data_IF_457750793986
#
_entry.id   IF_457750793986
#
_cell.length_a   1.000
_cell.length_b   1.000
_cell.length_c   1.000
_cell.angle_alpha   90.00
_cell.angle_beta   90.00
_cell.angle_gamma   90.00
#
_symmetry.space_group_name_H-M   'P 1'
#
loop_
_entity.id
_entity.type
_entity.pdbx_description
1 polymer ?
#
# COMPACT_ATOMS: atom_id res chain seq x y z
N UNK A 1 -25.06 -18.28 11.51
CA UNK A 1 -23.50 -18.29 10.70
C UNK A 1 -22.48 -17.19 11.08
N UNK A 2 -21.63 -17.82 11.29
CA UNK A 2 -20.33 -16.67 11.93
C UNK A 2 -20.35 -15.70 10.42
N UNK A 3 -19.83 -14.30 10.45
CA UNK A 3 -19.27 -13.87 9.24
C UNK A 3 -18.24 -14.22 8.55
N UNK A 4 -17.06 -15.01 9.24
CA UNK A 4 -16.45 -15.48 8.81
C UNK A 4 -16.42 -16.73 7.92
N UNK A 5 -17.68 -18.08 8.26
CA UNK A 5 -18.09 -18.55 7.35
C UNK A 5 -18.61 -18.20 6.12
N UNK A 6 -19.69 -16.68 6.09
CA UNK A 6 -19.67 -16.47 5.00
C UNK A 6 -19.01 -15.83 4.05
N UNK A 7 -18.02 -15.13 4.89
CA UNK A 7 -16.51 -14.79 4.04
C UNK A 7 -15.89 -15.45 3.41
N UNK A 8 -15.38 -16.71 3.92
CA UNK A 8 -14.58 -17.84 3.55
C UNK A 8 -15.60 -18.59 2.05
N UNK A 9 -17.32 -18.45 1.84
CA UNK A 9 -17.78 -19.09 1.14
C UNK A 9 -17.89 -18.02 -0.11
N UNK A 10 -17.82 -16.84 0.33
CA UNK A 10 -17.63 -15.87 -0.69
C UNK A 10 -16.26 -15.62 -1.78
N UNK A 11 -15.63 -16.04 -0.69
CA UNK A 11 -13.55 -16.32 -0.95
C UNK A 11 -13.78 -17.14 -2.17
N UNK A 12 -14.49 -18.44 -1.73
CA UNK A 12 -14.13 -19.19 -2.79
C UNK A 12 -15.50 -19.28 -3.94
N UNK A 13 -16.84 -18.40 -3.84
CA UNK A 13 -17.33 -18.22 -4.85
C UNK A 13 -17.00 -17.51 -5.81
N UNK A 14 -16.08 -16.09 -5.34
CA UNK A 14 -15.59 -15.41 -6.50
C UNK A 14 -14.41 -15.85 -7.25
N UNK A 15 -13.86 -17.44 -6.78
CA UNK A 15 -12.63 -17.84 -7.28
C UNK A 15 -13.19 -18.44 -8.91
N UNK A 16 -14.57 -18.95 -8.62
CA UNK A 16 -15.21 -19.67 -10.17
C UNK A 16 -15.32 -19.05 -11.10
N UNK A 17 -14.53 -19.02 -11.85
CA UNK A 17 -14.36 -18.71 -13.42
C UNK A 17 -15.37 -18.55 -14.26
N UNK A 18 -16.66 -19.18 -13.57
CA UNK A 18 -17.51 -19.19 -14.47
C UNK A 18 -18.73 -17.41 -13.49
N UNK A 19 -19.65 -16.62 -15.21
CA UNK A 19 -19.84 -15.86 -14.47
C UNK A 19 -21.89 -15.69 -13.84
N UNK A 20 -21.64 -17.64 -13.48
CA UNK A 20 -23.03 -18.03 -13.41
C UNK A 20 -23.98 -17.15 -12.23
N UNK A 21 -23.21 -17.29 -11.42
CA UNK A 21 -23.27 -16.92 -9.80
C UNK A 21 -23.61 -15.36 -9.43
N UNK A 22 -23.19 -14.81 -10.29
CA UNK A 22 -22.43 -13.28 -10.42
C UNK A 22 -23.68 -12.37 -9.70
N UNK A 23 -25.31 -12.74 -10.40
CA UNK A 23 -26.17 -12.06 -9.92
C UNK A 23 -27.02 -12.10 -8.21
N UNK A 24 -26.17 -13.44 -8.12
CA UNK A 24 -26.20 -13.78 -6.61
C UNK A 24 -25.37 -13.14 -5.91
N UNK A 25 -24.15 -13.08 -6.37
CA UNK A 25 -22.79 -12.04 -5.71
C UNK A 25 -23.24 -10.92 -5.38
N UNK A 26 -23.61 -10.35 -6.29
CA UNK A 26 -24.02 -8.42 -6.59
C UNK A 26 -24.36 -8.08 -5.33
N UNK A 27 -25.69 -9.03 -4.63
CA UNK A 27 -26.25 -8.35 -3.86
C UNK A 27 -25.75 -8.46 -2.27
N UNK A 28 -25.02 -9.33 -2.26
CA UNK A 28 -23.64 -10.12 -0.80
C UNK A 28 -22.95 -9.14 -0.67
N UNK A 29 -21.95 -8.65 -2.22
CA UNK A 29 -21.46 -7.56 -2.30
C UNK A 29 -21.79 -6.46 -1.37
N UNK A 30 -22.95 -6.01 -1.89
CA UNK A 30 -23.03 -4.77 -0.94
C UNK A 30 -24.03 -5.08 0.01
N UNK A 31 -24.01 -5.98 0.81
CA UNK A 31 -24.28 -6.03 2.02
C UNK A 31 -22.83 -6.27 2.85
N UNK A 32 -21.52 -6.56 2.31
CA UNK A 32 -20.58 -6.86 2.45
C UNK A 32 -20.16 -4.88 3.23
N UNK A 33 -20.29 -3.80 2.23
CA UNK A 33 -20.57 -2.90 2.27
C UNK A 33 -20.78 -2.03 3.62
N UNK A 34 -22.05 -2.31 4.07
CA UNK A 34 -22.56 -2.00 5.00
C UNK A 34 -21.88 -2.68 6.32
N UNK A 35 -21.63 -3.76 6.12
CA UNK A 35 -20.72 -4.27 7.26
C UNK A 35 -18.92 -3.39 7.59
N UNK A 36 -18.85 -2.82 7.19
CA UNK A 36 -17.73 -1.47 6.71
C UNK A 36 -17.78 -1.05 7.97
N UNK A 37 -18.86 -0.56 8.43
CA UNK A 37 -19.68 0.21 9.56
C UNK A 37 -20.16 -0.41 10.67
N UNK A 38 -19.90 -1.61 10.87
CA UNK A 38 -19.86 -2.39 12.09
C UNK A 38 -18.77 -1.94 13.22
N UNK A 39 -19.49 -2.17 14.57
CA UNK A 39 -18.82 -1.71 15.90
C UNK A 39 -17.61 -2.53 15.70
N UNK A 40 -17.31 -3.77 15.59
CA UNK A 40 -15.94 -4.75 15.39
C UNK A 40 -15.61 -4.56 14.55
N UNK A 41 -14.15 -4.50 14.56
CA UNK A 41 -13.51 -4.19 13.71
C UNK A 41 -12.81 -5.42 12.74
N UNK A 42 -12.84 -6.62 13.90
CA UNK A 42 -13.22 -8.02 13.10
C UNK A 42 -14.02 -8.34 11.58
N UNK A 43 -15.29 -7.55 12.27
CA UNK A 43 -16.23 -7.95 11.03
C UNK A 43 -16.23 -7.06 10.23
N UNK A 44 -15.62 -5.66 10.12
CA UNK A 44 -14.98 -4.84 9.08
C UNK A 44 -14.01 -5.13 8.60
N UNK A 45 -12.98 -5.91 9.33
CA UNK A 45 -11.69 -6.11 8.50
C UNK A 45 -11.98 -7.27 7.54
N UNK A 46 -12.92 -8.25 8.00
CA UNK A 46 -13.15 -9.55 7.28
C UNK A 46 -14.35 -9.16 5.61
N UNK A 47 -14.98 -7.88 6.24
CA UNK A 47 -15.73 -7.30 4.89
C UNK A 47 -14.88 -6.56 3.94
N UNK A 48 -13.40 -5.69 4.33
CA UNK A 48 -12.62 -5.20 3.72
C UNK A 48 -12.01 -6.89 2.72
N UNK A 49 -11.69 -7.33 3.72
CA UNK A 49 -10.92 -8.86 2.92
C UNK A 49 -11.18 -9.67 1.68
N UNK A 50 -13.11 -9.72 2.37
CA UNK A 50 -14.17 -10.60 1.29
C UNK A 50 -14.18 -9.70 -0.30
N UNK A 51 -14.51 -8.16 0.13
CA UNK A 51 -14.53 -6.87 -0.83
C UNK A 51 -13.34 -7.04 -1.85
N UNK A 52 -12.05 -6.81 -0.91
CA UNK A 52 -10.38 -7.11 -1.76
C UNK A 52 -10.27 -8.49 -2.67
N UNK A 53 -11.27 -9.97 -2.00
CA UNK A 53 -10.91 -10.93 -2.95
C UNK A 53 -12.19 -11.10 -4.01
N UNK A 54 -12.83 -10.04 -3.89
CA UNK A 54 -13.82 -9.90 -5.28
C UNK A 54 -13.52 -9.03 -6.24
N UNK A 55 -12.80 -7.91 -5.79
CA UNK A 55 -12.00 -6.85 -6.30
C UNK A 55 -10.91 -7.08 -7.33
N UNK A 56 -10.06 -8.18 -6.82
CA UNK A 56 -9.17 -8.81 -7.50
C UNK A 56 -9.49 -9.63 -8.57
N UNK A 57 -10.74 -10.63 -8.50
CA UNK A 57 -10.90 -11.68 -9.33
C UNK A 57 -12.21 -11.39 -10.21
N UNK A 58 -13.79 -10.63 -9.86
CA UNK A 58 -14.18 -10.53 -10.50
C UNK A 58 -14.67 -8.83 -10.34
N UNK A 59 -13.96 -7.72 -10.61
CA UNK A 59 -13.93 -6.10 -10.42
C UNK A 59 -15.76 -5.82 -10.70
N UNK A 60 -16.03 -6.50 -11.99
CA UNK A 60 -17.00 -5.79 -12.06
C UNK A 60 -18.61 -6.15 -11.25
N UNK A 61 -18.41 -7.08 -10.31
CA UNK A 61 -18.99 -7.19 -8.83
C UNK A 61 -19.05 -6.11 -8.11
N UNK A 62 -17.78 -5.13 -8.45
CA UNK A 62 -17.24 -4.04 -7.15
C UNK A 62 -17.22 -2.87 -7.86
N UNK A 63 -17.00 -2.92 -9.10
CA UNK A 63 -16.81 -1.61 -9.71
C UNK A 63 -18.00 -0.36 -9.74
N UNK A 64 -19.79 -1.49 -9.27
CA UNK A 64 -20.66 -0.14 -9.05
C UNK A 64 -21.07 0.42 -7.98
N UNK A 65 -19.73 -0.55 -6.90
CA UNK A 65 -19.84 -0.05 -5.60
C UNK A 65 -18.98 0.89 -5.61
N UNK A 66 -18.11 1.38 -5.85
CA UNK A 66 -16.92 1.75 -5.82
C UNK A 66 -16.84 3.36 -5.15
N UNK A 67 -18.07 3.96 -5.40
CA UNK A 67 -18.64 5.62 -4.90
C UNK A 67 -18.67 4.90 -3.55
N UNK A 68 -19.41 4.35 -3.11
CA UNK A 68 -19.66 4.06 -1.52
C UNK A 68 -18.54 3.47 -0.57
N UNK A 69 -18.09 2.66 -1.65
CA UNK A 69 -16.84 1.83 -0.89
C UNK A 69 -15.84 2.79 -0.42
N UNK A 70 -14.97 3.63 -1.84
CA UNK A 70 -14.32 4.27 -1.46
C UNK A 70 -13.76 5.17 -0.19
N UNK A 71 -14.90 5.91 -0.19
CA UNK A 71 -15.03 6.93 1.25
C UNK A 71 -14.77 5.81 2.90
N UNK A 72 -15.64 4.63 2.69
CA UNK A 72 -15.67 3.61 3.97
C UNK A 72 -14.20 2.96 3.71
N UNK A 73 -13.36 2.73 2.48
CA UNK A 73 -12.00 2.58 2.46
C UNK A 73 -11.15 3.28 3.28
N UNK A 74 -11.28 4.47 2.59
CA UNK A 74 -10.17 5.65 3.39
C UNK A 74 -10.28 6.35 4.79
N UNK A 75 -11.48 5.73 5.22
CA UNK A 75 -11.78 6.01 6.79
C UNK A 75 -11.27 4.75 7.45
N UNK A 76 -10.75 3.75 7.29
CA UNK A 76 -10.63 2.31 7.43
C UNK A 76 -8.68 2.36 7.09
N UNK A 77 -8.26 4.03 6.64
CA UNK A 77 -6.52 3.63 6.43
C UNK A 77 -6.14 4.82 7.44
N UNK A 78 -7.31 5.34 8.44
CA UNK A 78 -7.02 6.44 9.29
C UNK A 78 -6.43 5.90 10.55
N UNK A 79 -5.11 6.16 11.18
CA UNK A 79 -4.51 6.00 12.81
C UNK A 79 -5.68 6.42 13.40
N UNK A 80 -6.42 5.07 14.27
CA UNK A 80 -7.15 5.87 15.63
C UNK A 80 -6.00 5.76 16.93
N UNK A 81 -6.11 6.87 17.28
CA UNK A 81 -5.44 6.42 18.76
C UNK A 81 -6.15 5.79 19.70
N UNK A 82 -7.44 6.18 20.10
CA UNK A 82 -8.72 4.69 20.95
C UNK A 82 -8.12 3.91 21.17
N UNK A 83 -7.37 3.35 19.59
CA UNK A 83 -7.09 1.91 19.20
C UNK A 83 -5.82 1.58 20.03
N UNK A 84 -5.08 2.46 20.10
CA UNK A 84 -3.73 2.37 20.50
C UNK A 84 -3.37 2.68 21.87
N UNK A 85 -2.71 1.37 22.48
CA UNK A 85 -2.78 1.12 24.22
C UNK A 85 -1.20 0.39 24.25
N UNK A 86 -1.05 1.06 25.49
CA UNK A 86 0.79 0.33 25.84
C UNK A 86 0.33 -0.77 26.91
N UNK A 87 0.83 -1.89 26.39
CA UNK A 87 1.05 -3.05 27.13
C UNK A 87 2.37 -3.32 28.45
N UNK A 88 2.20 -2.90 29.50
CA UNK A 88 3.32 -3.34 30.17
C UNK A 88 3.81 -4.96 30.64
N UNK A 89 5.19 -4.72 30.20
CA UNK A 89 5.56 -6.36 30.67
C UNK A 89 6.99 -6.47 31.68
N UNK A 90 6.39 -6.13 32.99
CA UNK A 90 7.59 -5.95 33.59
C UNK A 90 8.50 -4.21 33.04
N UNK A 91 9.37 -4.42 33.22
CA UNK A 91 10.56 -3.33 32.73
C UNK A 91 10.48 -3.26 31.11
N UNK A 92 9.38 -3.67 30.30
CA UNK A 92 9.41 -3.15 29.28
C UNK A 92 7.73 -2.47 28.69
N UNK A 93 7.93 -1.67 27.53
CA UNK A 93 6.58 -1.30 27.17
C UNK A 93 6.48 -1.45 25.96
N UNK A 94 5.25 -2.19 25.56
CA UNK A 94 4.80 -2.78 24.15
C UNK A 94 3.42 -1.95 23.53
N UNK A 95 4.00 -0.59 22.72
CA UNK A 95 2.49 -0.18 21.95
C UNK A 95 1.50 -1.02 20.89
N UNK A 96 0.63 -1.45 21.39
CA UNK A 96 -0.39 -2.54 20.64
C UNK A 96 -1.49 -1.38 20.11
N UNK A 97 -1.83 -1.89 19.00
CA UNK A 97 -2.27 -1.36 17.87
C UNK A 97 -3.58 -1.81 17.36
N UNK A 98 -4.87 -1.90 17.88
CA UNK A 98 -5.52 -3.12 17.35
C UNK A 98 -6.17 -2.59 15.98
N UNK A 99 -6.24 -1.28 15.85
CA UNK A 99 -6.14 -1.17 14.37
C UNK A 99 -5.45 -1.36 13.18
N UNK A 100 -3.98 -1.73 13.65
CA UNK A 100 -3.07 -1.88 12.58
C UNK A 100 -3.87 -3.47 11.29
N UNK A 101 -4.40 -4.57 11.67
CA UNK A 101 -5.04 -5.66 10.77
C UNK A 101 -5.95 -4.72 9.87
N UNK A 102 -6.67 -3.76 10.51
CA UNK A 102 -7.99 -3.70 9.18
C UNK A 102 -7.20 -2.23 8.16
N UNK A 103 -6.24 -1.55 8.85
CA UNK A 103 -5.31 -0.37 8.15
C UNK A 103 -4.82 -1.07 7.17
N UNK A 104 -4.06 -2.12 7.15
CA UNK A 104 -3.92 -3.25 6.45
C UNK A 104 -4.19 -3.71 5.18
N UNK A 105 -5.75 -4.56 5.64
CA UNK A 105 -6.30 -4.86 5.04
C UNK A 105 -7.44 -3.86 3.79
N UNK A 106 -6.91 -2.57 4.30
CA UNK A 106 -7.62 -1.78 3.73
C UNK A 106 -7.20 -1.07 2.92
N UNK A 107 -5.50 -1.05 3.00
CA UNK A 107 -4.01 -0.33 2.08
C UNK A 107 -4.11 -1.61 0.69
N UNK A 108 -3.69 -2.78 1.50
CA UNK A 108 -4.27 -4.33 0.51
C UNK A 108 -5.21 -4.11 -0.57
N UNK A 109 -6.60 -3.56 -0.07
CA UNK A 109 -7.67 -3.01 -1.24
C UNK A 109 -7.45 -2.01 -2.02
N UNK A 110 -6.68 -1.37 -1.28
CA UNK A 110 -6.11 0.38 -2.27
C UNK A 110 -4.94 -0.44 -3.51
N UNK A 111 -4.17 -1.49 -2.89
CA UNK A 111 -3.63 -1.49 -4.13
C UNK A 111 -3.89 -2.86 -5.12
N UNK A 112 -5.18 -3.17 -4.88
CA UNK A 112 -5.83 -4.12 -5.49
C UNK A 112 -6.56 -3.37 -6.80
N UNK A 113 -7.35 -2.38 -6.15
CA UNK A 113 -8.02 -1.51 -6.97
C UNK A 113 -7.42 -0.28 -7.86
N UNK A 114 -6.30 -0.15 -7.72
CA UNK A 114 -5.35 -0.03 -8.95
C UNK A 114 -4.94 -0.17 -10.22
N UNK A 115 -5.50 -1.93 -9.97
CA UNK A 115 -5.27 -2.92 -10.64
C UNK A 115 -6.11 -2.70 -11.91
N UNK A 116 -7.68 -2.54 -11.27
CA UNK A 116 -8.86 -2.87 -11.87
C UNK A 116 -9.49 -2.04 -12.50
N UNK A 117 -9.81 -0.58 -11.65
CA UNK A 117 -10.49 0.16 -10.96
C UNK A 117 -9.86 1.70 -11.21
N UNK A 118 -9.03 2.08 -11.86
CA UNK A 118 -8.68 3.79 -11.53
C UNK A 118 -9.18 4.49 -11.95
N UNK A 119 -9.83 3.97 -13.31
CA UNK A 119 -10.89 5.18 -13.70
C UNK A 119 -12.11 5.70 -12.91
N UNK A 120 -12.66 5.30 -11.82
CA UNK A 120 -13.23 5.36 -11.30
C UNK A 120 -13.12 5.80 -9.55
N UNK A 121 -11.51 6.09 -9.48
CA UNK A 121 -11.11 6.35 -8.22
C UNK A 121 -10.65 8.30 -8.33
N UNK A 122 -10.52 8.59 -7.82
CA UNK A 122 -9.91 10.48 -7.48
C UNK A 122 -8.44 9.64 -7.44
N UNK A 123 -7.68 10.49 -8.18
CA UNK A 123 -6.62 9.88 -8.10
C UNK A 123 -5.41 10.97 -7.11
N UNK A 124 -5.79 12.03 -6.89
CA UNK A 124 -5.62 13.08 -5.96
C UNK A 124 -5.76 12.42 -4.67
N UNK A 125 -7.01 12.09 -4.02
CA UNK A 125 -7.28 11.92 -2.79
C UNK A 125 -6.81 10.06 -2.75
N UNK A 126 -6.12 9.63 -3.88
CA UNK A 126 -5.46 8.18 -3.03
C UNK A 126 -4.15 8.32 -3.27
N UNK A 127 -3.52 9.20 -3.40
CA UNK A 127 -2.20 9.69 -3.51
C UNK A 127 -1.85 10.04 -2.02
N UNK A 128 -2.97 10.71 -1.60
CA UNK A 128 -2.82 11.61 -0.35
C UNK A 128 -2.78 10.38 0.50
N UNK A 129 -3.85 9.18 0.38
CA UNK A 129 -3.81 8.29 1.57
C UNK A 129 -2.41 7.59 1.33
N UNK A 130 -2.02 7.40 -0.20
CA UNK A 130 -0.82 6.38 0.21
C UNK A 130 0.55 7.13 0.81
N UNK A 131 0.36 8.73 0.63
CA UNK A 131 1.66 9.52 1.36
C UNK A 131 1.53 9.64 2.85
N UNK A 132 0.35 9.53 2.99
CA UNK A 132 -0.24 9.43 4.45
C UNK A 132 0.68 7.70 5.19
N UNK A 133 0.72 6.91 4.13
CA UNK A 133 0.79 5.50 4.89
C UNK A 133 2.48 5.44 4.72
N UNK A 134 3.29 5.95 4.27
CA UNK A 134 4.76 6.33 4.52
C UNK A 134 5.23 6.34 5.88
N UNK A 135 4.30 7.01 6.53
CA UNK A 135 4.64 7.48 8.23
C UNK A 135 3.77 6.52 9.18
N UNK A 136 3.22 4.86 8.69
CA UNK A 136 2.40 4.32 9.14
C UNK A 136 3.67 2.94 9.71
N UNK A 137 3.14 1.76 10.49
CA UNK A 137 4.07 0.90 10.44
C UNK A 137 4.54 0.01 9.03
N UNK A 138 5.27 -0.78 9.87
CA UNK A 138 6.42 -1.45 8.37
C UNK A 138 5.82 -1.94 7.64
N UNK A 139 4.92 -2.43 7.89
CA UNK A 139 3.82 -3.44 6.86
C UNK A 139 3.07 -2.53 6.00
N UNK A 140 2.44 -1.52 6.61
CA UNK A 140 1.69 -0.46 5.59
C UNK A 140 2.69 0.65 5.04
N UNK A 141 4.12 0.74 5.40
CA UNK A 141 5.00 1.72 4.69
C UNK A 141 5.07 0.89 3.16
N UNK A 142 5.65 -0.77 3.43
CA UNK A 142 5.89 -1.45 2.42
C UNK A 142 4.98 -1.35 1.45
N UNK A 143 3.78 -1.62 1.57
CA UNK A 143 2.72 -1.64 0.68
C UNK A 143 2.19 -0.22 -0.12
N UNK A 144 2.71 1.15 0.74
CA UNK A 144 2.89 2.55 0.33
C UNK A 144 3.73 3.03 -0.86
N UNK A 145 5.32 2.14 -0.93
CA UNK A 145 6.25 2.04 -1.68
C UNK A 145 5.88 1.70 -3.28
N UNK A 146 4.54 0.00 -2.78
CA UNK A 146 4.73 -0.99 -4.12
C UNK A 146 3.44 0.17 -5.05
N UNK A 147 2.28 0.55 -3.89
CA UNK A 147 1.47 1.78 -4.38
C UNK A 147 2.21 3.01 -5.36
N UNK A 148 2.74 3.59 -4.62
CA UNK A 148 3.62 4.37 -5.47
C UNK A 148 4.18 4.54 -6.92
N UNK A 149 5.01 3.51 -7.01
CA UNK A 149 6.16 2.72 -7.84
C UNK A 149 4.94 2.56 -8.84
N UNK A 150 3.79 1.51 -8.23
CA UNK A 150 2.83 1.93 -9.25
C UNK A 150 1.80 2.85 -9.68
N UNK A 151 2.09 3.51 -9.24
CA UNK A 151 1.01 5.19 -9.43
C UNK A 151 2.18 6.01 -10.45
N UNK A 152 3.47 5.74 -10.37
CA UNK A 152 4.34 6.81 -11.02
C UNK A 152 4.38 6.20 -12.43
N UNK A 153 3.80 4.90 -12.75
CA UNK A 153 3.48 3.99 -13.94
C UNK A 153 2.10 4.06 -14.61
N UNK A 154 1.00 3.95 -13.69
CA UNK A 154 -0.31 4.24 -14.40
C UNK A 154 -0.75 5.50 -14.61
N UNK A 155 -0.36 6.62 -13.41
CA UNK A 155 -0.52 7.94 -13.42
C UNK A 155 0.56 8.90 -13.25
N UNK A 156 1.85 9.05 -14.15
CA UNK A 156 2.63 9.69 -13.97
C UNK A 156 2.14 11.02 -13.57
N UNK A 157 1.59 11.84 -14.35
CA UNK A 157 1.39 13.00 -14.51
C UNK A 157 0.45 13.78 -12.85
N UNK A 158 -0.18 12.89 -11.97
CA UNK A 158 -0.65 13.04 -11.29
C UNK A 158 0.63 12.95 -9.85
N UNK A 159 1.13 12.06 -10.01
CA UNK A 159 2.66 11.43 -9.22
C UNK A 159 3.81 13.12 -9.32
N UNK A 160 4.04 13.34 -10.32
CA UNK A 160 4.79 14.25 -10.70
C UNK A 160 4.60 15.71 -10.06
N UNK A 161 3.38 16.07 -9.99
CA UNK A 161 2.80 17.03 -9.33
C UNK A 161 2.57 17.14 -7.78
N UNK A 162 2.61 15.95 -7.24
CA UNK A 162 3.03 15.60 -5.44
C UNK A 162 4.48 14.95 -5.56
N UNK A 163 5.29 14.91 -5.52
CA UNK A 163 6.78 14.35 -5.99
C UNK A 163 6.97 15.23 -4.66
N UNK A 164 7.36 16.25 -4.57
CA UNK A 164 7.71 17.18 -3.61
C UNK A 164 7.20 17.01 -2.40
N UNK A 165 5.68 16.38 -1.96
CA UNK A 165 4.89 16.40 -1.14
C UNK A 165 5.87 14.97 -0.72
N UNK A 166 6.38 14.11 -1.27
CA UNK A 166 6.98 12.96 -0.68
C UNK A 166 8.21 13.18 -0.31
N UNK A 167 8.78 13.97 0.10
CA UNK A 167 10.52 13.73 0.54
C UNK A 167 10.43 13.47 1.91
N UNK A 168 9.34 14.28 2.72
CA UNK A 168 9.83 14.38 3.86
C UNK A 168 9.47 12.88 4.53
N UNK A 169 8.35 12.16 4.27
CA UNK A 169 7.80 11.18 4.31
C UNK A 169 9.26 9.65 3.59
N UNK A 170 9.99 9.87 2.72
CA UNK A 170 11.37 9.20 2.36
C UNK A 170 12.24 9.49 3.00
N UNK A 171 12.38 10.88 2.80
CA UNK A 171 13.89 11.03 4.13
C UNK A 171 13.61 10.64 5.33
N UNK A 172 12.67 10.92 6.20
CA UNK A 172 12.02 10.22 7.49
C UNK A 172 12.34 8.56 7.61
N UNK A 173 12.26 8.33 6.72
CA UNK A 173 12.51 6.35 6.58
C UNK A 173 14.04 6.29 6.19
N UNK A 174 14.84 7.10 5.44
CA UNK A 174 16.34 7.46 5.27
C UNK A 174 17.03 7.78 6.47
N UNK A 175 16.55 8.56 7.16
CA UNK A 175 17.03 9.48 8.19
C UNK A 175 17.15 8.48 9.41
N UNK A 176 16.29 7.10 9.55
CA UNK A 176 16.02 7.06 10.96
C UNK A 176 17.34 6.15 11.13
N UNK A 177 17.56 6.68 12.66
CA UNK A 177 18.71 6.12 13.30
C UNK A 177 18.56 4.72 14.35
N UNK A 178 18.69 4.02 14.60
CA UNK A 178 18.04 2.75 15.27
C UNK A 178 19.21 2.92 16.57
N UNK A 179 18.65 2.08 17.48
CA UNK A 179 19.53 2.12 19.26
C UNK A 179 20.35 1.04 18.84
N UNK A 180 21.43 1.56 19.70
CA UNK A 180 22.63 0.64 19.73
C UNK A 180 21.88 -0.96 20.26
N UNK A 181 21.29 -0.94 21.01
CA UNK A 181 20.85 -2.41 21.41
C UNK A 181 19.58 -2.83 20.62
N UNK A 182 19.51 -2.54 19.16
CA UNK A 182 18.02 -3.13 18.54
C UNK A 182 18.96 -4.44 18.28
N UNK A 183 17.72 -5.19 18.42
CA UNK A 183 17.52 -6.80 18.22
C UNK A 183 17.94 -7.02 16.59
N UNK A 184 18.57 -8.39 16.27
CA UNK A 184 18.78 -8.31 14.57
C UNK A 184 17.43 -8.51 13.56
N UNK A 185 16.28 -8.48 14.21
CA UNK A 185 15.06 -8.57 13.61
C UNK A 185 14.71 -7.22 13.52
N UNK A 186 14.49 -6.44 14.22
CA UNK A 186 14.30 -4.93 13.94
C UNK A 186 15.48 -4.43 12.98
N UNK A 187 16.54 -4.68 13.00
CA UNK A 187 17.68 -3.96 11.97
C UNK A 187 17.66 -4.39 10.25
N UNK A 188 17.18 -5.98 10.44
CA UNK A 188 16.78 -6.23 9.03
C UNK A 188 15.23 -5.63 8.34
N UNK A 189 14.56 -5.45 9.52
CA UNK A 189 13.06 -4.66 9.33
C UNK A 189 13.15 -3.44 8.31
N UNK A 190 14.51 -2.50 9.31
CA UNK A 190 14.72 -0.75 9.00
C UNK A 190 15.54 -1.02 7.90
N UNK A 191 16.37 -2.06 7.36
CA UNK A 191 17.51 -2.20 6.18
C UNK A 191 16.21 -2.76 5.21
N UNK A 192 14.83 -3.63 5.50
CA UNK A 192 14.58 -3.71 4.28
C UNK A 192 13.31 -2.19 4.11
N UNK A 193 13.05 -1.84 5.03
CA UNK A 193 12.02 -0.37 4.59
C UNK A 193 13.37 1.09 3.71
N UNK A 194 14.62 0.76 4.23
CA UNK A 194 15.40 1.45 3.54
C UNK A 194 15.81 1.09 2.01
N UNK A 195 15.70 0.32 1.80
CA UNK A 195 16.00 -0.65 0.58
C UNK A 195 14.65 -0.70 -0.76
N UNK A 196 13.47 -0.59 0.11
CA UNK A 196 12.06 -0.27 -0.49
C UNK A 196 12.14 1.15 -0.47
N UNK A 197 12.40 2.35 0.20
CA UNK A 197 12.33 3.58 -0.21
C UNK A 197 13.39 4.06 -0.78
N UNK A 198 14.52 3.71 -0.62
CA UNK A 198 15.31 3.63 -2.41
C UNK A 198 14.98 3.12 -3.64
N UNK A 199 14.20 2.12 -3.53
CA UNK A 199 13.54 1.87 -5.28
C UNK A 199 12.44 2.14 -5.47
N UNK A 200 11.81 2.93 -4.21
CA UNK A 200 10.81 3.79 -4.82
C UNK A 200 10.90 4.89 -5.72
N UNK A 201 11.87 5.17 -4.62
CA UNK A 201 13.13 7.20 -5.07
C UNK A 201 13.38 6.63 -6.70
N UNK A 202 14.25 5.22 -6.62
CA UNK A 202 14.58 5.38 -8.59
C UNK A 202 13.32 5.11 -9.21
N UNK A 203 12.08 4.35 -8.68
CA UNK A 203 11.01 3.95 -10.27
C UNK A 203 10.54 5.73 -9.76
N UNK A 204 10.74 6.97 -9.43
CA UNK A 204 9.86 8.21 -9.16
C UNK A 204 11.06 8.69 -9.60
N UNK A 205 12.39 8.61 -10.23
CA UNK A 205 13.27 9.43 -10.49
C UNK A 205 13.13 9.94 -12.35
N UNK A 206 12.40 8.79 -12.82
CA UNK A 206 11.97 9.53 -14.42
C UNK A 206 10.60 10.26 -14.61
N UNK A 207 10.45 10.44 -13.34
CA UNK A 207 9.22 11.67 -13.01
C UNK A 207 9.75 12.90 -12.85
N UNK A 208 10.51 13.00 -12.37
CA UNK A 208 11.24 13.73 -12.04
C UNK A 208 11.55 15.14 -12.82
N UNK A 209 10.98 16.61 -12.45
CA UNK A 209 11.81 17.59 -13.61
C UNK A 209 11.82 19.00 -12.33
N UNK A 210 13.18 19.25 -12.13
CA UNK A 210 13.78 20.48 -11.50
C UNK A 210 13.10 21.55 -11.52
N UNK A 211 11.93 21.31 -12.74
CA UNK A 211 11.44 22.91 -12.46
C UNK A 211 9.49 22.04 -11.73
N UNK A 212 9.43 21.27 -12.13
CA UNK A 212 8.06 20.83 -11.47
C UNK A 212 8.15 20.13 -10.17
N UNK A 213 9.11 19.61 -10.02
CA UNK A 213 9.90 18.83 -8.56
C UNK A 213 11.16 19.65 -7.83
N UNK A 214 11.35 20.50 -7.67
CA UNK A 214 12.57 21.08 -7.13
C UNK A 214 13.12 20.11 -5.86
N UNK A 215 12.29 20.02 -4.85
CA UNK A 215 12.46 19.62 -3.92
C UNK A 215 12.92 17.84 -3.30
N UNK A 216 12.13 17.48 -4.48
CA UNK A 216 12.21 15.46 -5.05
C UNK A 216 13.27 15.86 -5.98
N UNK A 217 13.62 16.83 -6.87
CA UNK A 217 15.21 16.86 -7.76
C UNK A 217 16.24 16.98 -6.65
N UNK A 218 16.20 18.00 -5.83
CA UNK A 218 17.33 17.95 -4.86
C UNK A 218 17.98 16.84 -4.16
N UNK A 219 16.55 16.08 -3.36
CA UNK A 219 16.38 14.96 -2.47
C UNK A 219 17.02 13.62 -3.14
N UNK A 220 16.86 13.52 -4.20
CA UNK A 220 17.23 12.38 -5.11
C UNK A 220 18.99 12.70 -5.22
N UNK A 221 19.32 13.68 -5.90
CA UNK A 221 20.78 13.86 -5.45
C UNK A 221 21.26 14.09 -4.52
N UNK A 222 21.08 14.55 -3.35
CA UNK A 222 21.80 14.02 -2.13
C UNK A 222 21.89 12.59 -1.47
N UNK A 223 20.94 11.74 -2.16
CA UNK A 223 20.51 10.26 -1.92
C UNK A 223 21.58 9.38 -2.90
N UNK A 224 21.65 10.25 -4.11
CA UNK A 224 23.25 9.99 -5.12
C UNK A 224 24.52 9.85 -4.45
N UNK A 225 24.53 10.36 -3.42
CA UNK A 225 25.88 11.38 -3.42
C UNK A 225 26.44 11.22 -1.38
N UNK A 226 25.15 10.66 -0.58
CA UNK A 226 24.98 10.95 0.68
C UNK A 226 25.31 9.23 1.33
N UNK A 227 25.36 9.13 2.38
CA UNK A 227 25.35 7.68 3.08
C UNK A 227 25.20 6.30 2.34
N UNK A 228 23.44 7.09 1.42
CA UNK A 228 23.51 5.74 1.24
C UNK A 228 23.65 5.36 -0.18
N UNK A 229 24.94 6.19 -1.18
CA UNK A 229 25.09 6.07 -2.46
C UNK A 229 25.17 4.79 -2.55
N UNK A 230 25.95 4.01 -2.06
CA UNK A 230 26.34 2.78 -2.02
C UNK A 230 25.45 1.98 -2.87
N UNK A 231 24.33 1.47 -1.59
CA UNK A 231 23.02 0.78 -1.49
C UNK A 231 22.37 1.70 -2.74
N UNK A 232 22.10 2.68 -2.83
CA UNK A 232 21.18 3.23 -4.16
C UNK A 232 22.19 2.56 -4.92
N UNK A 233 22.94 2.71 -5.33
CA UNK A 233 24.05 2.15 -6.54
C UNK A 233 23.40 0.51 -7.15
N UNK A 234 23.71 -0.32 -5.82
CA UNK A 234 23.03 -1.38 -6.18
C UNK A 234 21.71 -2.11 -6.44
N UNK A 235 21.26 -1.01 -6.09
CA UNK A 235 19.20 -1.00 -6.31
C UNK A 235 19.20 -0.64 -7.60
N UNK A 236 20.21 0.48 -8.37
CA UNK A 236 20.32 0.51 -9.45
C UNK A 236 20.71 -0.35 -10.44
N UNK A 237 21.37 -1.16 -9.73
CA UNK A 237 22.39 -2.59 -10.69
C UNK A 237 21.48 -3.56 -11.00
N UNK A 238 20.76 -3.65 -9.36
CA UNK A 238 19.92 -4.59 -9.48
C UNK A 238 18.91 -4.73 -10.44
N UNK A 239 18.26 -3.37 -10.85
CA UNK A 239 16.98 -2.94 -11.60
C UNK A 239 17.51 -3.30 -12.91
N UNK A 240 18.35 -2.86 -13.86
CA UNK A 240 18.99 -3.02 -14.82
C UNK A 240 19.45 -4.14 -15.39
N UNK A 241 19.79 -4.88 -14.12
CA UNK A 241 19.82 -6.44 -14.54
C UNK A 241 18.79 -7.20 -14.39
N UNK A 242 17.50 -6.80 -14.11
CA UNK A 242 16.11 -7.38 -14.07
C UNK A 242 15.77 -7.32 -15.73
N UNK A 243 15.56 -5.67 -16.11
CA UNK A 243 15.21 -5.51 -17.14
C UNK A 243 15.56 -6.26 -18.13
N UNK A 244 17.88 -6.74 -18.40
CA UNK A 244 17.85 -7.25 -18.72
C UNK A 244 17.71 -8.96 -19.06
N UNK A 245 17.30 -9.41 -17.98
CA UNK A 245 16.84 -11.12 -18.17
C UNK A 245 15.24 -10.70 -18.84
N UNK A 246 14.72 -9.36 -18.64
CA UNK A 246 13.13 -10.13 -19.39
C UNK A 246 13.46 -9.46 -20.88
N UNK A 247 13.75 -9.07 -21.03
CA UNK A 247 13.86 -8.28 -22.94
C UNK A 247 14.64 -9.45 -23.06
N UNK A 248 15.68 -10.80 -22.73
CA UNK A 248 16.13 -12.02 -23.35
C UNK A 248 14.74 -12.92 -23.24
N UNK A 249 14.08 -12.51 -23.08
CA UNK A 249 12.85 -13.48 -22.83
C UNK A 249 12.06 -12.99 -24.08
N UNK A 250 11.86 -11.75 -23.91
CA UNK A 250 10.93 -11.77 -25.43
C UNK A 250 11.21 -11.81 -26.99
N UNK A 251 12.81 -11.49 -26.32
CA UNK A 251 13.43 -11.75 -28.01
C UNK A 251 13.41 -13.21 -28.25
N UNK A 252 12.62 -14.32 -27.78
CA UNK A 252 13.10 -16.25 -28.16
C UNK A 252 11.54 -16.04 -28.19
N UNK A 253 10.49 -15.29 -28.08
CA UNK A 253 9.28 -15.34 -27.93
C UNK A 253 8.89 -15.36 -29.35
#
# INVERSE_FOLDING_TARGET
MSWAAVATAIKYAVVDPSGEHDPFLKPIIKKFLQLLEDSDLNVRRLALLTINSAALRKPHLVRETLVNLIPLLYQETVIRDELIHTVEMGPFKHKVDDGLEIRKAAYECMYTLLSNSLDRIDVHGFLERVTIALNDQHDIKMLAYLMLIRLGKVAPSAVTQKLDDLVEPLKTTLDFKMRSNAVKQEVEKNQELIRADLRCILSLSSLCDEAVSPHFYQFMNEVKVGPLAVEFKSIVDEAESREYRIGDYMDLS
#
